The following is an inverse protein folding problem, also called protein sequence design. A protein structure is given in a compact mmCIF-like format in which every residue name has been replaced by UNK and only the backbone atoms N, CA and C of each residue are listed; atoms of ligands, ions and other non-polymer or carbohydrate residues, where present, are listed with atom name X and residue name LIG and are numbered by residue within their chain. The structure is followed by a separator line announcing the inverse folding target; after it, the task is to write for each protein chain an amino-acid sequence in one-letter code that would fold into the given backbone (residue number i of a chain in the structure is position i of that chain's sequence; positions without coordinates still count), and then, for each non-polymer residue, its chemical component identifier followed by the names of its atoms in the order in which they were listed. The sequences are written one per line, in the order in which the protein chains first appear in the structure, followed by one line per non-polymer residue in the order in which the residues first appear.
data_IF_666139995174
#
_entry.id   IF_666139995174
#
_cell.length_a   1.000
_cell.length_b   1.000
_cell.length_c   1.000
_cell.angle_alpha   90.00
_cell.angle_beta   90.00
_cell.angle_gamma   90.00
#
_symmetry.space_group_name_H-M   'P 1'
#
loop_
_entity.id
_entity.type
_entity.pdbx_description
1 polymer ?
#
# COMPACT_ATOMS: atom_id res chain seq x y z
N UNK A 1 17.96 -12.01 14.77
CA UNK A 1 17.93 -11.31 16.56
C UNK A 1 17.35 -10.66 16.81
N UNK A 2 18.20 -9.18 16.77
CA UNK A 2 17.61 -8.06 17.91
C UNK A 2 16.54 -7.16 17.11
N UNK A 3 15.94 -7.36 15.48
CA UNK A 3 14.99 -6.37 14.94
C UNK A 3 13.61 -7.50 15.75
N UNK A 4 13.64 -8.61 15.75
CA UNK A 4 12.28 -9.44 15.95
C UNK A 4 12.23 -8.78 17.20
N UNK A 5 12.88 -9.09 18.71
CA UNK A 5 12.65 -8.55 19.76
C UNK A 5 12.35 -7.10 19.74
N UNK A 6 12.88 -6.65 19.69
CA UNK A 6 12.39 -5.28 18.93
C UNK A 6 11.09 -4.79 18.19
N UNK A 7 10.21 -5.39 17.41
CA UNK A 7 9.21 -5.28 16.97
C UNK A 7 8.38 -5.64 17.81
N UNK A 8 8.48 -6.78 18.61
CA UNK A 8 7.96 -7.56 19.79
C UNK A 8 7.50 -6.44 21.19
N UNK A 9 8.71 -5.96 21.11
CA UNK A 9 8.57 -4.87 22.46
C UNK A 9 7.79 -3.71 22.01
N UNK A 10 7.60 -3.40 20.76
CA UNK A 10 7.00 -2.26 20.57
C UNK A 10 5.23 -2.62 20.12
N UNK A 11 5.20 -3.71 20.04
CA UNK A 11 3.67 -3.80 19.78
C UNK A 11 3.14 -4.45 21.13
N UNK A 12 3.86 -4.92 22.15
CA UNK A 12 3.56 -4.94 23.82
C UNK A 12 3.63 -3.39 24.24
N UNK A 13 4.43 -2.17 24.24
CA UNK A 13 4.01 -1.25 24.08
C UNK A 13 2.70 -0.11 23.75
N UNK A 14 2.25 -0.54 22.34
CA UNK A 14 0.98 -0.54 21.54
C UNK A 14 0.06 -0.64 22.62
N UNK A 15 0.03 -2.20 22.52
CA UNK A 15 -1.12 -3.04 23.49
C UNK A 15 -1.58 -2.32 24.50
N UNK A 16 -0.10 -2.28 25.46
CA UNK A 16 -0.32 -1.36 26.62
C UNK A 16 -1.30 0.02 26.40
N UNK A 17 -0.79 0.76 25.84
CA UNK A 17 -1.75 2.09 25.55
C UNK A 17 -2.71 1.89 25.02
N UNK A 18 -3.08 1.21 24.20
CA UNK A 18 -4.38 0.97 23.80
C UNK A 18 -5.02 0.17 25.23
N UNK A 19 -4.85 -0.70 26.34
CA UNK A 19 -5.07 -0.80 27.19
C UNK A 19 -5.74 0.39 28.13
N UNK A 20 -4.73 0.89 28.16
CA UNK A 20 -4.80 2.31 29.15
C UNK A 20 -5.91 3.00 28.63
N UNK A 21 -5.89 3.62 27.17
CA UNK A 21 -7.36 4.13 26.64
C UNK A 21 -8.57 3.37 26.51
N UNK A 22 -8.73 2.53 27.03
CA UNK A 22 -9.99 1.89 27.67
C UNK A 22 -10.39 1.05 26.95
N UNK A 23 -9.53 0.49 25.89
CA UNK A 23 -9.91 -0.17 24.21
C UNK A 23 -10.27 -1.96 24.77
N UNK A 24 -9.69 -2.35 25.91
CA UNK A 24 -9.50 -3.29 26.47
C UNK A 24 -10.90 -4.07 27.42
N UNK A 25 -11.59 -3.64 27.83
CA UNK A 25 -12.76 -3.65 28.67
C UNK A 25 -13.76 -5.13 28.59
N UNK A 26 -14.52 -4.75 26.96
CA UNK A 26 -15.32 -5.69 26.21
C UNK A 26 -15.02 -6.03 25.19
N UNK A 27 -14.30 -5.55 24.73
CA UNK A 27 -14.25 -5.54 23.00
C UNK A 27 -13.39 -6.17 22.09
N UNK A 28 -12.70 -6.76 23.07
CA UNK A 28 -11.99 -8.09 22.22
C UNK A 28 -13.16 -8.92 20.93
N UNK A 29 -14.06 -9.44 21.56
CA UNK A 29 -14.96 -9.67 21.21
C UNK A 29 -16.11 -9.39 20.06
N UNK A 30 -16.26 -7.96 20.86
CA UNK A 30 -17.05 -6.86 19.74
C UNK A 30 -16.39 -6.14 18.67
N UNK A 31 -15.25 -6.16 18.75
CA UNK A 31 -13.91 -6.04 17.65
C UNK A 31 -13.65 -6.99 16.90
N UNK A 32 -13.71 -8.05 17.43
CA UNK A 32 -13.48 -9.36 16.27
C UNK A 32 -14.40 -9.88 15.52
N UNK A 33 -15.93 -9.56 16.25
CA UNK A 33 -16.82 -9.40 15.50
C UNK A 33 -17.10 -9.01 14.41
N UNK A 34 -16.88 -7.27 14.39
CA UNK A 34 -16.73 -6.52 13.50
C UNK A 34 -15.62 -6.46 12.30
N UNK A 35 -14.70 -7.28 12.74
CA UNK A 35 -13.56 -7.25 11.79
C UNK A 35 -14.27 -8.47 10.69
N UNK A 36 -15.12 -9.71 12.02
CA UNK A 36 -15.21 -10.65 11.11
C UNK A 36 -17.05 -10.54 9.77
N UNK A 37 -17.83 -9.38 10.44
CA UNK A 37 -18.80 -8.74 9.75
C UNK A 37 -17.90 -7.72 8.52
N UNK A 38 -17.03 -7.27 8.28
CA UNK A 38 -16.35 -6.26 7.78
C UNK A 38 -15.99 -7.54 6.22
N UNK A 39 -15.14 -8.74 6.88
CA UNK A 39 -14.55 -9.40 5.91
C UNK A 39 -15.51 -9.59 4.48
N UNK A 40 -16.13 -10.71 4.82
CA UNK A 40 -16.97 -10.70 3.52
C UNK A 40 -17.29 -9.67 2.56
N UNK A 41 -17.55 -8.24 3.16
CA UNK A 41 -17.73 -6.89 2.35
C UNK A 41 -16.52 -6.34 1.54
N UNK A 42 -15.59 -6.10 2.78
CA UNK A 42 -14.20 -6.29 1.70
C UNK A 42 -13.41 -7.47 0.57
N UNK A 43 -13.63 -8.75 1.07
CA UNK A 43 -13.93 -9.60 0.12
C UNK A 43 -14.69 -9.43 -1.39
N UNK A 44 -16.07 -9.14 -1.11
CA UNK A 44 -16.71 -9.16 -2.18
C UNK A 44 -16.17 -7.89 -3.19
N UNK A 45 -15.95 -6.93 -2.25
CA UNK A 45 -15.76 -5.44 -2.83
C UNK A 45 -13.94 -5.94 -4.21
N UNK A 46 -13.12 -6.52 -3.37
CA UNK A 46 -11.85 -7.05 -3.76
C UNK A 46 -12.06 -8.50 -4.47
N UNK A 47 -13.44 -8.91 -4.98
CA UNK A 47 -13.66 -10.15 -5.40
C UNK A 47 -13.03 -10.11 -6.85
N UNK A 48 -14.51 -8.65 -7.21
CA UNK A 48 -13.98 -8.23 -8.76
C UNK A 48 -12.71 -6.96 -8.70
N UNK A 49 -11.75 -7.68 -8.09
CA UNK A 49 -10.34 -6.46 -7.64
C UNK A 49 -9.46 -6.44 -9.10
N UNK A 50 -10.28 -5.52 -10.08
CA UNK A 50 -9.53 -4.98 -11.41
C UNK A 50 -9.01 -6.00 -12.19
N UNK A 51 -9.30 -6.83 -12.58
CA UNK A 51 -9.23 -8.24 -13.32
C UNK A 51 -7.44 -8.86 -13.25
N UNK A 52 -7.12 -8.40 -11.53
CA UNK A 52 -5.79 -8.84 -11.29
C UNK A 52 -5.22 -10.18 -10.71
N UNK A 53 -4.95 -11.03 -11.01
CA UNK A 53 -4.84 -12.72 -10.89
C UNK A 53 -4.25 -12.77 -9.66
N UNK A 54 -3.45 -11.70 -8.74
CA UNK A 54 -2.80 -12.03 -7.49
C UNK A 54 -2.29 -10.53 -7.13
N UNK A 55 -2.33 -10.52 -6.02
CA UNK A 55 -1.88 -8.93 -5.02
C UNK A 55 -0.58 -8.57 -5.51
N UNK A 56 0.18 -9.94 -6.15
CA UNK A 56 1.32 -8.89 -6.59
C UNK A 56 1.26 -8.26 -7.78
N UNK A 57 0.60 -8.69 -8.84
CA UNK A 57 0.08 -8.37 -10.26
C UNK A 57 0.00 -6.76 -9.52
N UNK A 58 -1.99 -6.82 -8.67
CA UNK A 58 -2.16 -5.20 -8.59
C UNK A 58 -0.64 -4.45 -8.41
N UNK A 59 -0.37 -4.80 -7.08
CA UNK A 59 0.89 -4.41 -6.70
C UNK A 59 1.83 -3.74 -7.52
N UNK A 60 2.59 -4.21 -8.67
CA UNK A 60 3.58 -4.34 -9.70
C UNK A 60 2.57 -3.25 -10.29
N UNK A 61 1.31 -3.21 -10.88
CA UNK A 61 1.02 -2.27 -11.77
C UNK A 61 0.52 -1.25 -11.17
N UNK A 62 0.18 -1.03 -9.82
CA UNK A 62 -0.04 0.83 -8.72
C UNK A 62 1.60 1.51 -9.00
N UNK A 63 2.07 0.34 -8.72
CA UNK A 63 3.69 1.07 -8.97
C UNK A 63 4.92 1.15 -9.86
N UNK A 64 3.93 0.44 -11.15
CA UNK A 64 4.40 1.44 -12.58
C UNK A 64 3.41 2.53 -12.69
N UNK A 65 2.49 2.74 -12.61
CA UNK A 65 1.58 3.62 -12.06
C UNK A 65 2.38 5.39 -12.07
N UNK A 66 2.18 4.55 -10.66
CA UNK A 66 3.29 5.85 -9.61
C UNK A 66 4.89 6.32 -10.37
N UNK A 67 5.37 5.31 -10.84
CA UNK A 67 6.81 5.94 -11.53
C UNK A 67 6.71 6.50 -12.86
N UNK A 68 5.79 5.96 -13.43
CA UNK A 68 5.32 6.88 -14.63
C UNK A 68 4.94 8.09 -14.49
N UNK A 69 4.21 8.07 -13.35
CA UNK A 69 3.35 9.72 -12.89
C UNK A 69 4.67 10.69 -12.35
N UNK A 70 5.53 10.05 -11.34
CA UNK A 70 6.87 10.71 -11.40
C UNK A 70 7.34 11.73 -12.38
N UNK A 71 7.76 10.18 -13.13
CA UNK A 71 8.56 10.76 -14.62
C UNK A 71 8.13 11.74 -15.49
N UNK A 72 6.51 11.44 -15.41
CA UNK A 72 5.67 12.58 -15.89
C UNK A 72 5.96 14.41 -15.27
N UNK A 73 5.91 14.25 -13.90
CA UNK A 73 6.13 15.75 -13.10
C UNK A 73 7.57 15.78 -13.08
N UNK A 74 8.51 14.92 -13.34
CA UNK A 74 9.83 15.51 -13.46
C UNK A 74 10.03 15.79 -14.57
N UNK A 75 9.88 15.39 -15.59
CA UNK A 75 9.72 16.42 -17.04
C UNK A 75 9.17 17.21 -17.11
N UNK A 76 7.86 17.52 -16.65
CA UNK A 76 7.12 18.88 -16.33
C UNK A 76 7.96 19.80 -16.15
N UNK A 77 8.50 19.35 -14.85
CA UNK A 77 9.47 20.72 -13.97
C UNK A 77 10.66 20.87 -14.58
N UNK A 78 11.52 19.86 -15.70
CA UNK A 78 12.63 20.59 -16.92
C UNK A 78 12.68 20.98 -17.68
N UNK A 79 11.08 20.78 -18.06
CA UNK A 79 10.93 21.45 -19.57
C UNK A 79 9.29 21.91 -19.99
N UNK A 80 9.06 23.06 -19.60
CA UNK A 80 7.84 23.74 -19.51
C UNK A 80 7.52 23.75 -21.21
N UNK A 81 6.25 22.83 -21.49
CA UNK A 81 5.54 22.51 -22.84
C UNK A 81 6.05 21.11 -23.63
N UNK A 82 6.99 20.52 -23.31
CA UNK A 82 7.41 19.79 -23.97
C UNK A 82 6.21 18.54 -24.16
N UNK A 83 6.34 17.66 -25.11
CA UNK A 83 5.15 16.84 -25.55
C UNK A 83 6.08 15.21 -24.56
N UNK A 84 5.62 14.82 -23.92
CA UNK A 84 5.71 13.75 -22.91
C UNK A 84 5.54 12.41 -23.49
N UNK A 85 6.22 11.55 -23.89
CA UNK A 85 5.94 10.63 -24.20
C UNK A 85 6.27 9.33 -23.62
N UNK A 86 5.50 8.30 -22.91
CA UNK A 86 5.99 7.39 -22.50
C UNK A 86 7.05 6.54 -22.63
N UNK A 87 6.75 6.12 -24.00
CA UNK A 87 7.24 5.31 -24.77
C UNK A 87 8.98 5.71 -25.07
N UNK A 88 9.22 6.82 -25.42
CA UNK A 88 10.29 7.92 -25.37
C UNK A 88 11.24 7.26 -23.82
N UNK A 89 10.33 7.92 -22.97
CA UNK A 89 11.08 8.18 -21.84
C UNK A 89 11.95 6.81 -20.93
N UNK A 90 10.60 5.60 -21.57
CA UNK A 90 11.23 4.21 -21.17
C UNK A 90 12.19 3.86 -22.10
N UNK A 91 11.99 4.20 -23.07
CA UNK A 91 13.17 3.66 -24.33
C UNK A 91 14.86 4.27 -23.33
N UNK A 92 14.68 5.62 -23.46
CA UNK A 92 15.92 6.27 -22.49
C UNK A 92 16.33 5.87 -21.71
N UNK A 93 15.37 5.59 -21.15
CA UNK A 93 15.74 4.79 -19.66
C UNK A 93 16.21 3.05 -19.56
N UNK A 94 15.81 2.87 -20.82
CA UNK A 94 16.06 0.94 -20.67
C UNK A 94 17.81 0.66 -21.92
N UNK A 95 17.76 2.23 -22.75
CA UNK A 95 18.70 1.79 -23.32
C UNK A 95 19.87 2.74 -23.09
N UNK A 96 19.77 4.20 -22.63
CA UNK A 96 20.95 5.26 -21.44
C UNK A 96 21.67 4.46 -19.88
N UNK A 97 20.92 3.53 -19.92
CA UNK A 97 21.38 2.70 -18.35
C UNK A 97 22.51 1.45 -18.88
#
# INVERSE_FOLDING_TARGET
MGEIVRQELQLLCAFKKLKEKGFYKSTVKHMNNRIDLDHPHVKRRFASSFGFQTLRHASRTIKSIETLHTLYKQRRSLQIGSAFSVYNELQELLMGA
#
